data_IF_216441672628
#
_entry.id   IF_216441672628
#
_cell.length_a   1.000
_cell.length_b   1.000
_cell.length_c   1.000
_cell.angle_alpha   90.00
_cell.angle_beta   90.00
_cell.angle_gamma   90.00
#
_symmetry.space_group_name_H-M   'P 1'
#
loop_
_entity.id
_entity.type
_entity.pdbx_description
1 polymer ?
#
# COMPACT_ATOMS: atom_id res chain seq x y z
N UNK A 1 -36.73 -53.37 16.06
CA UNK A 1 -37.25 -52.48 15.72
C UNK A 1 -36.76 -50.81 15.86
N UNK A 2 -35.95 -50.77 14.80
CA UNK A 2 -36.26 -49.57 13.27
C UNK A 2 -36.34 -48.42 13.30
N UNK A 3 -35.14 -48.10 12.96
CA UNK A 3 -34.51 -46.25 12.54
C UNK A 3 -34.91 -46.52 11.18
N UNK A 4 -36.15 -44.78 11.08
CA UNK A 4 -35.90 -44.52 9.50
C UNK A 4 -36.75 -43.02 10.40
N UNK A 5 -35.67 -42.02 9.96
CA UNK A 5 -36.30 -40.13 9.78
C UNK A 5 -36.91 -40.01 8.30
N UNK A 6 -37.74 -39.62 7.69
CA UNK A 6 -38.10 -39.34 6.47
C UNK A 6 -37.82 -38.70 5.51
N UNK A 7 -37.05 -38.63 4.55
CA UNK A 7 -36.59 -37.39 3.52
C UNK A 7 -38.09 -36.94 2.83
N UNK A 8 -38.23 -35.74 2.60
CA UNK A 8 -39.03 -35.27 1.39
C UNK A 8 -38.45 -34.55 0.75
N UNK A 9 -38.09 -34.65 -0.65
CA UNK A 9 -38.10 -34.19 -1.66
C UNK A 9 -38.84 -33.53 -2.38
N UNK A 10 -38.66 -31.62 -2.52
CA UNK A 10 -39.48 -31.12 -3.38
C UNK A 10 -39.20 -30.93 -4.38
N UNK A 11 -39.87 -30.89 -5.07
CA UNK A 11 -39.90 -30.76 -6.60
C UNK A 11 -40.26 -29.54 -7.27
N UNK A 12 -38.93 -29.24 -8.16
CA UNK A 12 -38.80 -27.78 -8.50
C UNK A 12 -39.55 -27.97 -9.97
N UNK A 13 -40.29 -27.34 -10.62
CA UNK A 13 -41.07 -27.04 -11.88
C UNK A 13 -40.29 -25.86 -12.22
N UNK A 14 -40.52 -26.25 -13.67
CA UNK A 14 -39.79 -25.58 -14.93
C UNK A 14 -40.44 -23.76 -15.18
N UNK A 15 -39.47 -22.75 -15.19
CA UNK A 15 -40.17 -21.50 -16.47
C UNK A 15 -38.66 -21.49 -16.85
N UNK A 16 -38.65 -21.26 -18.17
CA UNK A 16 -37.59 -20.46 -18.96
C UNK A 16 -38.25 -18.85 -19.71
N UNK A 17 -37.53 -17.70 -19.65
CA UNK A 17 -37.83 -16.31 -20.68
C UNK A 17 -36.20 -15.78 -20.76
N UNK A 18 -35.96 -15.99 -21.44
CA UNK A 18 -35.69 -15.08 -22.60
C UNK A 18 -35.27 -13.82 -22.99
N UNK A 19 -34.26 -14.19 -23.91
CA UNK A 19 -33.02 -13.27 -23.99
C UNK A 19 -33.38 -11.69 -24.19
N UNK A 20 -32.93 -10.74 -24.38
CA UNK A 20 -33.15 -9.52 -24.82
C UNK A 20 -32.29 -8.63 -25.04
N UNK A 21 -31.31 -8.51 -26.09
CA UNK A 21 -30.36 -7.45 -26.92
C UNK A 21 -31.30 -6.45 -26.64
N UNK A 22 -30.56 -4.75 -26.46
CA UNK A 22 -30.77 -3.63 -26.66
C UNK A 22 -29.69 -2.59 -26.82
N UNK A 23 -30.03 -2.15 -28.40
CA UNK A 23 -29.25 -1.49 -29.18
C UNK A 23 -28.46 0.21 -28.52
N UNK A 24 -27.44 0.34 -29.48
CA UNK A 24 -27.08 1.56 -29.87
C UNK A 24 -27.52 3.02 -29.49
N UNK A 25 -27.49 4.02 -29.20
CA UNK A 25 -27.85 5.45 -29.83
C UNK A 25 -26.77 6.94 -28.96
N UNK A 26 -26.83 6.83 -30.41
CA UNK A 26 -25.57 8.24 -30.34
C UNK A 26 -27.03 9.58 -30.60
N UNK A 27 -26.52 10.50 -30.01
CA UNK A 27 -26.75 12.34 -29.89
C UNK A 27 -26.19 12.93 -29.43
N UNK A 28 -25.25 13.85 -30.50
CA UNK A 28 -25.44 15.23 -30.97
C UNK A 28 -25.98 16.52 -29.77
N UNK A 29 -24.56 17.35 -29.92
CA UNK A 29 -24.76 18.44 -29.82
C UNK A 29 -26.21 19.82 -30.07
N UNK A 30 -26.19 20.66 -29.17
CA UNK A 30 -26.40 21.63 -29.99
C UNK A 30 -25.64 23.03 -29.30
N UNK A 31 -25.29 24.16 -30.55
CA UNK A 31 -24.51 24.92 -30.58
C UNK A 31 -25.93 25.98 -30.25
N UNK A 32 -24.99 27.41 -29.79
CA UNK A 32 -26.39 28.31 -29.34
C UNK A 32 -25.42 29.95 -29.58
N UNK A 33 -25.54 30.53 -30.52
CA UNK A 33 -25.21 31.78 -31.07
C UNK A 33 -25.25 32.96 -30.03
N UNK A 34 -24.64 34.39 -30.39
CA UNK A 34 -24.43 35.33 -29.82
C UNK A 34 -25.33 36.31 -29.87
N UNK A 35 -25.95 37.46 -29.39
CA UNK A 35 -24.83 38.54 -29.91
C UNK A 35 -24.53 39.73 -29.39
N UNK A 36 -23.68 40.88 -30.01
CA UNK A 36 -22.66 41.93 -29.14
C UNK A 36 -23.08 43.28 -28.89
N UNK A 37 -21.78 43.66 -28.06
CA UNK A 37 -21.68 45.40 -28.09
C UNK A 37 -20.37 45.83 -28.13
N UNK A 38 -20.25 46.40 -28.68
CA UNK A 38 -18.92 47.55 -29.15
C UNK A 38 -17.81 47.78 -28.26
N UNK A 39 -16.76 47.95 -28.43
CA UNK A 39 -15.34 49.38 -28.65
C UNK A 39 -15.29 49.68 -27.23
N UNK A 40 -14.10 49.12 -27.04
CA UNK A 40 -12.65 50.61 -27.01
C UNK A 40 -11.21 49.89 -27.15
N UNK A 41 -9.88 49.75 -27.97
CA UNK A 41 -8.52 49.57 -27.90
C UNK A 41 -8.18 51.21 -27.29
N UNK A 42 -7.06 51.42 -26.53
CA UNK A 42 -5.98 50.83 -26.71
C UNK A 42 -5.40 50.79 -25.04
N UNK A 43 -3.90 49.92 -25.03
CA UNK A 43 -2.71 50.18 -24.46
C UNK A 43 -1.84 48.86 -24.80
N UNK A 44 -0.90 49.27 -25.18
CA UNK A 44 0.58 48.13 -25.70
C UNK A 44 0.56 47.31 -23.74
N UNK A 45 0.41 46.40 -24.40
CA UNK A 45 1.72 45.39 -23.02
C UNK A 45 1.77 43.97 -23.51
N UNK A 46 3.02 43.81 -23.62
CA UNK A 46 3.21 42.61 -24.35
C UNK A 46 2.51 41.27 -23.25
N UNK A 47 2.21 40.27 -23.83
CA UNK A 47 1.68 39.35 -23.37
C UNK A 47 3.12 38.44 -22.96
N UNK A 48 3.60 38.35 -22.16
CA UNK A 48 4.88 37.34 -21.78
C UNK A 48 4.10 36.28 -21.44
N UNK A 49 4.19 35.02 -22.58
CA UNK A 49 3.55 33.77 -22.02
C UNK A 49 4.16 33.49 -20.77
N UNK A 50 3.57 32.67 -19.95
CA UNK A 50 3.75 32.15 -18.71
C UNK A 50 4.63 30.30 -19.45
N UNK A 51 5.60 30.35 -19.26
CA UNK A 51 6.64 29.66 -18.87
C UNK A 51 6.53 28.91 -18.21
N UNK A 52 6.00 28.10 -18.20
CA UNK A 52 5.47 26.91 -16.91
C UNK A 52 7.26 26.04 -16.82
N UNK A 53 7.92 27.26 -16.37
CA UNK A 53 8.84 26.61 -15.21
C UNK A 53 8.59 25.29 -14.84
N UNK A 54 8.83 24.08 -15.33
CA UNK A 54 8.86 22.47 -14.42
C UNK A 54 9.45 23.28 -13.89
N UNK A 55 9.37 23.30 -11.93
CA UNK A 55 9.89 22.83 -10.97
C UNK A 55 10.76 21.55 -11.00
N UNK A 56 12.26 21.77 -10.99
CA UNK A 56 12.86 20.81 -11.23
C UNK A 56 12.74 20.16 -9.63
N UNK A 57 11.37 19.32 -9.49
CA UNK A 57 11.15 18.24 -8.60
C UNK A 57 12.80 17.67 -8.19
N UNK A 58 13.07 17.70 -7.04
CA UNK A 58 14.36 17.48 -6.17
C UNK A 58 13.89 15.90 -6.80
N UNK A 59 14.32 14.73 -7.44
CA UNK A 59 14.67 13.41 -7.36
C UNK A 59 15.47 13.65 -6.47
N UNK A 60 14.99 12.58 -5.27
CA UNK A 60 16.56 12.58 -4.46
C UNK A 60 17.20 11.66 -4.94
N UNK A 61 18.34 12.59 -4.47
CA UNK A 61 19.76 11.47 -5.05
C UNK A 61 20.12 10.28 -4.93
N UNK A 62 19.60 9.50 -5.81
CA UNK A 62 20.59 8.65 -6.65
C UNK A 62 21.69 8.15 -5.77
N UNK A 63 21.19 7.12 -4.41
CA UNK A 63 22.36 6.73 -3.33
C UNK A 63 23.39 6.23 -4.13
N UNK A 64 24.73 6.70 -3.80
CA UNK A 64 25.58 5.69 -4.55
C UNK A 64 26.15 4.55 -3.97
N UNK A 65 25.36 3.51 -3.38
CA UNK A 65 26.01 2.14 -2.70
C UNK A 65 27.85 1.80 -3.15
N UNK A 66 28.16 1.86 -2.29
CA UNK A 66 29.22 0.98 -3.04
C UNK A 66 29.43 -0.44 -2.35
N UNK A 67 30.29 -1.22 -2.86
CA UNK A 67 30.20 -2.70 -2.80
C UNK A 67 30.95 -3.20 -1.82
N UNK A 68 30.21 -2.54 -0.61
CA UNK A 68 31.07 -3.30 1.23
C UNK A 68 30.16 -4.38 1.26
N UNK A 69 31.14 -5.10 1.44
CA UNK A 69 30.99 -6.81 1.36
C UNK A 69 30.14 -6.92 3.01
N UNK A 70 29.82 -6.16 4.19
CA UNK A 70 29.75 -5.83 5.28
C UNK A 70 28.22 -5.07 5.35
N UNK A 71 27.64 -5.85 6.28
CA UNK A 71 25.96 -5.53 6.58
C UNK A 71 26.27 -3.93 6.85
N UNK A 72 25.44 -3.27 6.20
CA UNK A 72 25.51 -1.46 6.52
C UNK A 72 23.76 -1.01 7.10
N UNK A 73 23.66 -0.31 7.80
CA UNK A 73 22.66 0.63 8.27
C UNK A 73 22.10 1.69 7.79
N UNK A 74 21.33 2.01 7.44
CA UNK A 74 20.53 2.89 6.55
C UNK A 74 20.86 4.37 7.35
N UNK A 75 21.82 5.40 6.77
CA UNK A 75 22.38 6.54 7.76
C UNK A 75 21.12 7.36 8.03
N UNK A 76 19.63 7.22 6.79
CA UNK A 76 18.83 8.31 7.19
C UNK A 76 17.22 7.36 7.83
N UNK A 77 17.63 6.12 8.17
CA UNK A 77 16.25 5.45 8.66
C UNK A 77 17.15 4.08 9.49
N UNK A 78 17.62 4.31 10.63
CA UNK A 78 17.83 3.32 11.81
C UNK A 78 16.94 2.42 11.64
N UNK A 79 17.58 1.18 11.97
CA UNK A 79 17.07 0.07 11.87
C UNK A 79 16.69 -0.54 10.68
N UNK A 80 16.84 -0.07 9.68
CA UNK A 80 17.03 -0.90 8.23
C UNK A 80 18.79 -1.18 7.73
N UNK A 81 18.29 -2.06 7.35
CA UNK A 81 19.85 -2.85 6.98
C UNK A 81 19.88 -3.27 5.15
N UNK A 82 21.42 -2.92 4.81
CA UNK A 82 21.54 -3.57 3.73
C UNK A 82 22.45 -4.76 3.46
N UNK A 83 22.25 -5.89 3.26
CA UNK A 83 22.64 -7.26 3.27
C UNK A 83 23.23 -7.42 2.18
N UNK A 84 24.53 -7.64 1.41
CA UNK A 84 24.75 -7.53 -0.09
C UNK A 84 24.83 -9.18 -0.08
N UNK A 85 24.27 -9.44 -0.90
CA UNK A 85 24.04 -10.86 -1.52
C UNK A 85 24.68 -11.22 -2.60
N UNK A 86 24.99 -10.49 -3.69
CA UNK A 86 26.00 -10.80 -5.14
C UNK A 86 26.74 -9.10 -5.44
N UNK A 87 27.09 -9.67 -7.01
CA UNK A 87 27.30 -8.72 -7.57
C UNK A 87 26.30 -7.29 -7.49
N UNK A 88 26.63 -6.46 -6.68
CA UNK A 88 25.56 -5.33 -6.00
C UNK A 88 24.93 -4.99 -6.09
N UNK A 89 23.84 -6.20 -5.21
CA UNK A 89 22.88 -6.40 -4.92
C UNK A 89 22.48 -6.56 -3.35
N UNK A 90 21.72 -6.03 -2.68
CA UNK A 90 21.65 -6.02 -1.76
C UNK A 90 20.00 -6.08 -1.15
N UNK A 91 19.96 -6.77 -0.37
CA UNK A 91 18.57 -7.60 0.39
C UNK A 91 18.49 -6.31 1.78
N UNK A 92 17.28 -5.61 1.67
CA UNK A 92 16.71 -4.89 2.34
C UNK A 92 16.45 -5.68 3.48
N UNK A 93 16.27 -5.40 4.73
CA UNK A 93 15.82 -5.82 6.16
C UNK A 93 15.32 -5.04 7.12
N UNK A 94 14.62 -5.20 8.12
CA UNK A 94 14.60 -4.54 9.18
C UNK A 94 15.75 -5.09 10.66
N UNK A 95 16.64 -6.20 10.52
CA UNK A 95 17.83 -7.08 11.04
C UNK A 95 18.37 -7.04 10.78
N UNK A 96 19.17 -6.92 11.51
CA UNK A 96 20.94 -6.61 11.67
C UNK A 96 21.49 -7.93 11.17
N UNK A 97 20.75 -9.40 11.37
CA UNK A 97 21.39 -10.55 10.93
C UNK A 97 21.18 -10.70 9.62
N UNK A 98 22.20 -11.32 8.90
CA UNK A 98 22.04 -11.58 7.57
C UNK A 98 20.97 -12.19 7.13
N UNK A 99 19.98 -12.58 6.63
CA UNK A 99 18.61 -13.16 6.21
C UNK A 99 19.32 -14.74 6.15
N UNK A 100 18.43 -15.59 6.96
CA UNK A 100 19.17 -17.49 6.60
C UNK A 100 18.64 -18.14 5.00
N UNK A 101 18.14 -16.93 4.40
CA UNK A 101 17.85 -17.61 2.64
C UNK A 101 17.61 -16.29 2.27
N UNK A 102 17.70 -16.12 0.77
CA UNK A 102 17.25 -15.13 -0.28
C UNK A 102 15.55 -15.16 0.00
N UNK A 103 15.31 -16.15 0.02
CA UNK A 103 13.70 -16.02 0.21
C UNK A 103 12.72 -15.80 1.09
N UNK A 104 13.91 -15.84 2.35
CA UNK A 104 13.61 -15.37 3.67
C UNK A 104 12.32 -14.51 3.97
N UNK A 105 11.30 -14.57 4.57
CA UNK A 105 10.52 -13.57 4.95
C UNK A 105 10.98 -12.34 5.55
N UNK A 106 12.32 -12.43 6.41
CA UNK A 106 13.12 -11.15 6.37
C UNK A 106 13.53 -10.18 5.41
N UNK A 107 13.56 -10.30 4.89
CA UNK A 107 13.90 -9.32 3.16
C UNK A 107 12.67 -8.61 2.95
N UNK A 108 12.48 -7.12 2.88
CA UNK A 108 11.97 -6.83 2.41
C UNK A 108 11.62 -6.72 0.93
N UNK A 109 12.91 -6.75 0.11
CA UNK A 109 13.14 -6.57 -0.78
C UNK A 109 14.60 -6.72 -1.43
N UNK A 110 14.91 -6.08 -2.39
CA UNK A 110 16.28 -6.32 -3.20
C UNK A 110 16.33 -5.20 -4.23
N UNK A 111 17.60 -4.00 -3.60
CA UNK A 111 17.82 -3.21 -4.54
C UNK A 111 19.10 -3.78 -5.26
N UNK A 112 19.57 -3.20 -6.76
CA UNK A 112 20.84 -3.78 -7.63
C UNK A 112 21.53 -1.76 -6.89
N UNK A 113 22.78 -1.77 -6.29
CA UNK A 113 23.65 -0.76 -6.59
C UNK A 113 24.24 -0.02 -8.12
N UNK A 114 24.11 0.99 -8.35
CA UNK A 114 24.92 1.50 -9.46
C UNK A 114 23.95 2.92 -9.26
N UNK A 115 25.08 3.61 -10.49
CA UNK A 115 24.36 5.39 -10.42
C UNK A 115 23.23 5.51 -11.35
N UNK A 116 22.15 4.21 -11.77
CA UNK A 116 21.05 4.31 -12.16
C UNK A 116 19.74 2.94 -12.00
N UNK A 117 20.24 2.38 -10.67
CA UNK A 117 19.09 1.62 -10.33
C UNK A 117 18.56 1.75 -9.47
N UNK A 118 17.32 1.95 -10.25
CA UNK A 118 15.76 1.97 -9.47
C UNK A 118 14.77 0.93 -8.81
N UNK A 119 15.79 -0.62 -9.37
CA UNK A 119 15.18 -1.21 -9.76
C UNK A 119 15.24 -1.85 -7.92
N UNK A 120 13.50 -1.71 -7.65
CA UNK A 120 13.27 -2.54 -6.24
C UNK A 120 12.54 -3.76 -6.41
N UNK A 121 13.05 -4.89 -5.71
CA UNK A 121 12.20 -5.86 -6.22
C UNK A 121 12.29 -6.31 -5.07
N UNK A 122 10.49 -6.43 -5.21
CA UNK A 122 9.36 -6.28 -3.82
C UNK A 122 9.88 -8.45 -3.49
N UNK A 123 9.95 -8.46 -2.25
CA UNK A 123 9.33 -10.06 -1.84
C UNK A 123 8.02 -10.64 -0.90
N UNK A 124 7.36 -11.33 -1.52
CA UNK A 124 6.07 -11.57 -1.36
C UNK A 124 5.93 -12.36 -0.02
N UNK A 125 6.88 -12.83 0.24
CA UNK A 125 6.77 -13.47 1.85
C UNK A 125 7.05 -12.50 2.85
N UNK A 126 7.78 -11.57 2.43
CA UNK A 126 8.04 -10.83 3.40
C UNK A 126 6.35 -9.59 3.54
N UNK A 127 6.10 -9.72 2.12
CA UNK A 127 4.45 -8.93 2.41
C UNK A 127 3.77 -9.50 2.94
N UNK A 128 3.18 -10.57 2.50
CA UNK A 128 2.73 -11.82 3.46
C UNK A 128 2.25 -11.61 4.95
N UNK A 129 3.86 -11.59 5.34
CA UNK A 129 4.13 -11.65 7.00
C UNK A 129 3.76 -10.31 7.31
N UNK A 130 4.28 -8.98 6.87
CA UNK A 130 4.03 -8.07 6.75
C UNK A 130 1.98 -7.96 7.17
N UNK A 131 1.59 -8.25 6.24
CA UNK A 131 0.12 -8.06 6.00
C UNK A 131 -0.27 -9.01 7.33
N UNK A 132 -0.14 -10.55 7.27
CA UNK A 132 -0.48 -10.69 8.46
C UNK A 132 -0.34 -10.41 9.98
N UNK A 133 1.22 -9.86 10.10
CA UNK A 133 1.31 -8.99 11.48
C UNK A 133 0.54 -7.95 11.89
N UNK A 134 0.06 -7.60 10.22
CA UNK A 134 -0.99 -6.18 10.56
C UNK A 134 -2.51 -6.65 11.48
N UNK A 135 -2.43 -7.60 10.63
CA UNK A 135 -3.80 -8.21 11.00
C UNK A 135 -3.74 -8.54 12.19
N UNK A 136 -2.94 -9.15 12.87
CA UNK A 136 -2.97 -9.78 14.42
C UNK A 136 -2.58 -8.23 15.35
N UNK A 137 -2.09 -7.42 14.76
CA UNK A 137 -1.78 -6.12 15.51
C UNK A 137 -3.20 -5.44 15.59
N UNK A 138 -4.23 -5.91 14.51
CA UNK A 138 -5.26 -4.90 14.82
C UNK A 138 -5.94 -5.64 15.82
N UNK A 139 -6.23 -7.24 15.75
CA UNK A 139 -7.05 -8.08 16.90
C UNK A 139 -6.65 -8.17 18.00
N UNK A 140 -5.38 -7.41 18.15
CA UNK A 140 -5.13 -7.27 19.78
C UNK A 140 -4.93 -5.58 19.81
N UNK A 141 -5.10 -4.76 19.47
CA UNK A 141 -5.53 -3.48 19.96
C UNK A 141 -4.06 -2.76 20.57
N UNK A 142 -2.66 -3.14 19.40
CA UNK A 142 -1.60 -3.03 19.83
C UNK A 142 -1.17 -1.39 19.41
N UNK A 143 -2.35 -0.54 18.08
CA UNK A 143 -1.85 0.43 17.66
C UNK A 143 -3.11 1.97 18.63
N UNK A 144 -2.80 2.36 19.72
CA UNK A 144 -3.60 3.50 20.25
C UNK A 144 -4.11 4.39 19.23
N UNK A 145 -3.33 4.92 18.44
CA UNK A 145 -3.88 5.98 17.40
C UNK A 145 -4.81 4.89 16.06
N UNK A 146 -4.67 4.17 15.85
CA UNK A 146 -5.51 3.40 15.05
C UNK A 146 -7.11 2.65 15.93
N UNK A 147 -6.67 2.89 16.89
CA UNK A 147 -8.40 2.56 18.22
C UNK A 147 -8.69 4.36 18.35
N UNK A 148 -8.01 5.69 18.94
CA UNK A 148 -8.96 6.45 18.25
C UNK A 148 -8.95 6.90 17.71
N UNK A 149 -8.92 6.78 16.31
CA UNK A 149 -9.20 7.16 15.07
C UNK A 149 -10.34 6.51 14.89
N UNK A 150 -10.31 4.64 14.87
CA UNK A 150 -11.53 4.14 15.29
C UNK A 150 -13.13 4.69 16.39
N UNK A 151 -12.18 5.31 17.56
CA UNK A 151 -13.41 5.89 18.24
C UNK A 151 -14.45 7.25 17.44
N UNK A 152 -13.22 7.97 17.04
CA UNK A 152 -13.38 9.15 16.65
C UNK A 152 -14.75 8.40 15.19
N UNK A 153 -14.23 7.42 14.26
CA UNK A 153 -14.95 7.23 13.19
C UNK A 153 -16.70 6.87 13.89
N UNK A 154 -16.58 5.77 14.86
CA UNK A 154 -17.90 5.01 15.40
C UNK A 154 -18.22 4.12 14.82
N UNK A 155 -18.11 4.33 13.55
CA UNK A 155 -18.77 3.17 11.97
C UNK A 155 -18.20 3.57 10.89
N UNK A 156 -17.99 1.96 9.85
CA UNK A 156 -17.80 1.84 8.61
C UNK A 156 -16.63 1.66 8.28
N UNK A 157 -15.56 1.95 7.46
CA UNK A 157 -14.22 1.12 6.98
C UNK A 157 -13.28 2.05 7.50
N UNK A 158 -11.99 1.80 8.52
CA UNK A 158 -10.87 2.80 8.19
C UNK A 158 -9.75 1.83 7.28
N UNK A 159 -9.00 2.65 6.88
CA UNK A 159 -7.73 2.29 6.44
C UNK A 159 -6.75 2.58 6.72
N UNK A 160 -5.65 1.55 6.96
CA UNK A 160 -4.44 1.33 7.70
C UNK A 160 -3.55 1.78 6.88
N UNK A 161 -2.55 3.31 7.82
CA UNK A 161 -1.66 3.77 6.60
C UNK A 161 0.01 3.52 6.82
N UNK A 162 0.46 3.43 5.94
CA UNK A 162 2.08 3.26 5.94
C UNK A 162 2.42 4.65 6.34
N UNK A 163 3.35 4.81 7.14
CA UNK A 163 4.10 6.08 7.83
C UNK A 163 4.98 7.24 7.10
N UNK A 164 4.98 6.64 5.23
CA UNK A 164 6.05 7.15 4.49
C UNK A 164 5.50 8.91 4.00
N UNK A 165 4.01 8.57 3.58
CA UNK A 165 3.47 10.36 3.22
C UNK A 165 1.84 9.60 4.39
N UNK A 166 1.57 10.13 5.93
CA UNK A 166 0.56 9.68 6.23
C UNK A 166 -0.05 10.72 5.93
N UNK A 167 -1.64 10.76 5.61
CA UNK A 167 -2.59 11.73 4.80
C UNK A 167 -2.98 12.49 5.72
N UNK A 168 -3.51 14.17 5.58
CA UNK A 168 -3.99 15.32 6.10
C UNK A 168 -5.49 14.46 6.78
N UNK A 169 -5.70 15.22 7.99
CA UNK A 169 -6.95 14.48 8.53
C UNK A 169 -8.27 14.58 7.38
N UNK A 170 -8.99 13.34 7.62
CA UNK A 170 -10.14 13.64 6.56
C UNK A 170 -9.93 13.55 5.10
N UNK A 171 -8.35 13.22 4.64
CA UNK A 171 -7.98 12.60 3.61
C UNK A 171 -7.57 11.19 2.56
N UNK A 172 -7.66 11.02 2.31
CA UNK A 172 -7.65 9.52 1.98
C UNK A 172 -6.09 9.57 1.43
N UNK A 173 -4.99 8.63 1.61
CA UNK A 173 -3.50 8.62 1.30
C UNK A 173 -2.96 8.11 -0.20
N UNK A 174 -2.14 8.53 -0.22
CA UNK A 174 -1.48 7.54 -1.22
C UNK A 174 -2.27 6.37 -1.79
N UNK A 175 -2.61 4.93 -2.48
CA UNK A 175 -3.18 3.88 -2.93
C UNK A 175 -2.24 2.98 -1.97
N UNK A 176 -0.90 3.16 -3.00
CA UNK A 176 0.73 2.48 -2.73
C UNK A 176 1.18 2.76 -1.09
N UNK A 177 0.25 3.48 -0.42
CA UNK A 177 0.86 4.01 1.16
C UNK A 177 -0.55 2.89 2.09
N UNK A 178 -1.69 2.33 1.23
CA UNK A 178 -2.53 2.21 2.28
C UNK A 178 -2.34 0.99 2.20
N UNK A 179 -1.58 -0.18 3.11
CA UNK A 179 -1.64 -1.16 3.86
C UNK A 179 -3.20 -2.11 3.16
N UNK A 180 -4.06 -1.50 3.80
CA UNK A 180 -5.33 -1.99 3.88
C UNK A 180 -6.53 -1.85 4.12
N UNK A 181 -7.50 -2.40 4.65
CA UNK A 181 -9.06 -1.47 5.17
C UNK A 181 -9.31 -2.34 6.44
N UNK A 182 -10.30 -1.94 7.31
CA UNK A 182 -10.39 -2.87 8.47
C UNK A 182 -11.95 -1.92 8.58
N UNK A 183 -12.92 -2.82 9.01
CA UNK A 183 -14.32 -2.21 9.85
C UNK A 183 -14.25 -2.23 11.00
N UNK A 184 -14.89 -1.03 11.27
CA UNK A 184 -15.18 -0.14 12.70
C UNK A 184 -16.60 -0.17 13.19
N UNK A 185 -16.98 -1.09 13.88
CA UNK A 185 -18.39 -0.70 14.74
C UNK A 185 -18.26 -0.44 16.14
N UNK A 186 -19.39 0.30 16.36
CA UNK A 186 -19.17 1.05 18.05
C UNK A 186 -17.98 1.85 18.25
N UNK A 187 -17.11 2.44 17.68
CA UNK A 187 -15.90 2.61 17.67
C UNK A 187 -14.43 2.28 18.04
N UNK A 188 -15.06 0.71 17.63
CA UNK A 188 -14.25 -0.16 18.23
C UNK A 188 -13.53 -1.40 16.46
N UNK A 189 -12.23 -1.11 16.29
CA UNK A 189 -11.66 -2.18 15.35
C UNK A 189 -11.78 -3.81 15.05
N UNK A 190 -12.15 -3.82 14.04
CA UNK A 190 -12.81 -5.33 13.97
C UNK A 190 -12.03 -6.11 13.11
N UNK A 191 -10.68 -6.08 13.82
CA UNK A 191 -9.53 -6.94 13.67
C UNK A 191 -9.41 -7.78 12.31
N UNK A 192 -10.45 -8.93 12.38
CA UNK A 192 -10.51 -9.97 11.81
C UNK A 192 -11.10 -9.81 9.97
N UNK A 193 -11.92 -8.48 9.88
CA UNK A 193 -12.01 -7.76 8.42
C UNK A 193 -11.30 -7.57 7.95
N UNK A 194 -9.38 -7.63 8.70
CA UNK A 194 -8.79 -6.56 7.92
C UNK A 194 -8.60 -7.01 6.00
N UNK A 195 -8.83 -6.42 5.12
CA UNK A 195 -8.10 -6.57 3.72
C UNK A 195 -7.37 -5.82 3.28
N UNK A 196 -6.29 -6.81 2.66
CA UNK A 196 -5.09 -6.35 2.18
C UNK A 196 -5.44 -5.54 0.97
N UNK A 197 -4.65 -3.81 0.72
CA UNK A 197 -5.02 -3.08 -0.13
C UNK A 197 -4.24 -4.15 -1.43
N UNK A 198 -4.67 -4.17 -2.63
CA UNK A 198 -4.07 -4.54 -4.12
C UNK A 198 -3.02 -3.67 -4.68
N UNK A 199 -3.30 -2.00 -3.92
CA UNK A 199 -2.67 -1.38 -4.78
C UNK A 199 -0.88 -1.38 -3.49
N UNK A 200 -1.26 -1.51 -2.77
CA UNK A 200 0.10 -1.55 -1.45
C UNK A 200 1.70 -1.61 -2.42
N UNK A 201 2.35 -1.33 -1.79
CA UNK A 201 3.87 -1.51 -2.25
C UNK A 201 4.54 -1.12 -1.09
N UNK A 202 5.88 -2.01 -1.14
CA UNK A 202 6.99 -2.22 0.36
C UNK A 202 7.36 -0.91 0.02
N UNK A 203 7.77 -0.45 -1.19
CA UNK A 203 8.41 0.28 -1.74
C UNK A 203 8.19 1.44 -2.75
N UNK A 204 8.34 2.81 -2.87
CA UNK A 204 7.69 4.03 -3.32
C UNK A 204 9.23 4.82 -3.61
N UNK A 205 8.64 6.12 -4.36
CA UNK A 205 9.20 7.51 -4.13
C UNK A 205 9.43 7.90 -2.95
N UNK A 206 9.11 7.63 -1.94
CA UNK A 206 9.10 8.00 -0.66
C UNK A 206 10.06 6.54 0.36
N UNK A 207 10.38 5.92 -0.50
CA UNK A 207 11.20 4.69 0.10
C UNK A 207 10.47 3.89 0.68
N UNK A 208 11.32 2.61 1.45
CA UNK A 208 10.82 1.31 2.02
C UNK A 208 9.70 1.78 3.20
N UNK A 209 8.77 0.36 3.32
CA UNK A 209 7.57 0.81 3.81
C UNK A 209 7.95 1.33 5.54
N UNK A 210 7.01 1.91 5.97
CA UNK A 210 7.11 2.68 7.31
C UNK A 210 5.82 2.56 8.36
N UNK A 211 6.69 1.79 9.60
CA UNK A 211 4.98 1.44 9.86
C UNK A 211 4.92 3.04 11.32
N UNK A 212 3.80 2.78 12.20
CA UNK A 212 3.45 2.97 13.26
C UNK A 212 5.09 2.59 14.19
N UNK A 213 4.85 3.10 15.44
CA UNK A 213 6.04 2.23 16.30
C UNK A 213 5.36 1.34 16.83
N UNK A 214 4.26 1.07 17.73
CA UNK A 214 4.01 -0.13 17.79
C UNK A 214 3.17 -0.50 16.61
N UNK A 215 3.30 -0.67 15.79
CA UNK A 215 3.29 -1.63 14.29
C UNK A 215 4.36 -2.47 14.28
N UNK A 216 5.22 -1.07 13.99
CA UNK A 216 6.74 -1.81 13.64
C UNK A 216 7.62 -2.43 14.53
N UNK A 217 7.24 -2.58 15.94
CA UNK A 217 7.93 -3.11 16.75
C UNK A 217 6.94 -4.66 16.71
N UNK A 218 6.08 -4.74 16.71
CA UNK A 218 5.33 -6.01 16.48
C UNK A 218 5.69 -6.59 15.47
N UNK A 219 6.09 -6.00 14.10
CA UNK A 219 6.60 -6.44 13.20
C UNK A 219 8.11 -7.02 13.42
N UNK A 220 8.40 -6.08 13.86
CA UNK A 220 10.21 -6.57 14.20
C UNK A 220 9.99 -7.89 14.76
N UNK A 221 9.19 -8.13 15.89
CA UNK A 221 9.10 -9.34 16.94
C UNK A 221 7.88 -10.54 15.65
N UNK A 222 7.54 -10.32 14.80
CA UNK A 222 7.26 -11.76 14.00
C UNK A 222 8.50 -11.73 12.76
N UNK A 223 9.00 -10.88 12.60
CA UNK A 223 10.50 -10.77 11.81
C UNK A 223 11.35 -11.74 12.78
N UNK A 224 11.66 -11.63 13.84
CA UNK A 224 12.54 -12.36 14.45
C UNK A 224 12.07 -14.04 14.66
N UNK A 225 10.58 -14.12 14.93
CA UNK A 225 9.60 -15.41 14.88
C UNK A 225 10.09 -15.71 14.00
N UNK A 226 9.95 -15.67 12.80
CA UNK A 226 9.98 -16.23 11.44
C UNK A 226 11.37 -16.83 11.07
N UNK A 227 12.49 -15.58 11.25
CA UNK A 227 13.63 -16.10 11.20
C UNK A 227 14.06 -17.59 12.05
N UNK A 228 14.02 -16.83 13.14
CA UNK A 228 13.94 -18.14 14.16
C UNK A 228 13.51 -19.87 13.81
N UNK A 229 12.06 -19.65 13.22
CA UNK A 229 11.88 -20.68 12.70
C UNK A 229 12.51 -21.22 10.74
N UNK A 230 12.62 -20.76 10.62
CA UNK A 230 13.57 -21.02 9.13
C UNK A 230 15.16 -20.91 9.31
N UNK A 231 15.38 -20.62 10.38
CA UNK A 231 17.39 -20.96 10.95
C UNK A 231 16.89 -22.43 11.55
N UNK A 232 15.87 -22.79 12.55
CA UNK A 232 15.60 -23.72 12.62
C UNK A 232 15.60 -25.73 11.63
N UNK A 233 14.85 -25.23 10.55
CA UNK A 233 14.16 -25.74 8.90
C UNK A 233 15.18 -26.44 8.97
#
# INVERSE_FOLDING_TARGET
MSFRPTTTRALACRRAISITQNNSVKRCVPVITQPTRSLHTPSHHAHRTPVFQSKATNIPQLRRYSASPEVEEDPERKGLFYHPVGNNVFALSFLHEKPPSQDSATVIGFVKGGEQSNSFQENQAFVDLLHDTVKAALIEGVDQDLENDAVQRKEGWLHVHDYRNFPEMGRVGDPDDILGSVLVQDGKIKGDTYQRMPSYRTCTTDGPVKLSPSLHERLLKSLKEARQKESSA
#
